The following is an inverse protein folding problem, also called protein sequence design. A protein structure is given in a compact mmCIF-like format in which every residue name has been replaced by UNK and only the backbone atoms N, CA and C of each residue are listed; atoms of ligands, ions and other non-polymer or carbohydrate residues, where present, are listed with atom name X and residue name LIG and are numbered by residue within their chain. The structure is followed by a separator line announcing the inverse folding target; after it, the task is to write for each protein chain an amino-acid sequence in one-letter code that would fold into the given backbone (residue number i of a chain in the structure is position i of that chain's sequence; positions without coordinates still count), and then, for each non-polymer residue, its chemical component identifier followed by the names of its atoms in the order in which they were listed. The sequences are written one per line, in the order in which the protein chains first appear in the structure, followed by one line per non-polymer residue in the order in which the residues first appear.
data_IF_309879983974
#
_entry.id   IF_309879983974
#
_cell.length_a   1.000
_cell.length_b   1.000
_cell.length_c   1.000
_cell.angle_alpha   90.00
_cell.angle_beta   90.00
_cell.angle_gamma   90.00
#
_symmetry.space_group_name_H-M   'P 1'
#
loop_
_entity.id
_entity.type
_entity.pdbx_description
1 polymer ?
#
# COMPACT_ATOMS: atom_id res chain seq x y z
N UNK A 1 -2.35 6.13 19.72
CA UNK A 1 -3.66 5.39 20.13
C UNK A 1 -4.13 6.44 20.56
N UNK A 2 -4.04 8.06 20.31
CA UNK A 2 -4.48 9.29 20.27
C UNK A 2 -6.03 9.02 20.39
N UNK A 3 -6.52 8.42 19.24
CA UNK A 3 -7.91 8.70 19.33
C UNK A 3 -8.45 7.12 20.11
N UNK A 4 -9.38 6.48 21.16
CA UNK A 4 -9.71 5.27 21.84
C UNK A 4 -10.32 4.71 21.12
N UNK A 5 -9.65 4.23 19.92
CA UNK A 5 -9.74 2.73 19.06
C UNK A 5 -9.53 1.43 19.83
N UNK A 6 -10.23 0.93 20.07
CA UNK A 6 -10.16 -0.74 20.41
C UNK A 6 -10.13 -1.77 18.90
N UNK A 7 -9.83 -0.75 17.91
CA UNK A 7 -9.61 -1.89 16.88
C UNK A 7 -7.92 -2.14 17.18
N UNK A 8 -7.63 -4.13 16.45
CA UNK A 8 -6.21 -4.25 16.61
C UNK A 8 -5.80 -3.61 15.15
N UNK A 9 -4.14 -2.89 15.64
CA UNK A 9 -3.30 -2.21 15.10
C UNK A 9 -2.26 -2.30 14.44
N UNK A 10 -2.14 -3.48 12.95
CA UNK A 10 -1.12 -4.33 12.89
C UNK A 10 0.62 -3.39 12.42
N UNK A 11 1.28 -3.13 12.46
CA UNK A 11 2.56 -2.76 12.09
C UNK A 11 2.90 -3.48 10.86
N UNK A 12 3.03 -3.43 9.73
CA UNK A 12 2.96 -4.29 8.19
C UNK A 12 4.96 -4.73 8.28
N UNK A 13 5.47 -3.31 8.40
CA UNK A 13 6.86 -3.68 8.37
C UNK A 13 7.63 -4.09 9.38
N UNK A 14 7.04 -3.84 10.63
CA UNK A 14 7.16 -4.42 12.21
C UNK A 14 8.34 -3.63 12.27
N UNK A 15 9.05 -3.43 13.58
CA UNK A 15 9.68 -2.92 14.51
C UNK A 15 11.53 -2.67 13.21
N UNK A 16 12.12 -1.31 13.66
CA UNK A 16 13.16 -1.07 13.06
C UNK A 16 14.26 -1.42 14.38
N UNK A 17 14.00 -1.03 15.46
CA UNK A 17 14.84 -1.07 16.33
C UNK A 17 14.18 -1.49 18.03
N UNK A 18 15.28 -2.52 18.94
CA UNK A 18 14.15 -3.48 19.72
C UNK A 18 13.73 -2.31 20.83
N UNK A 19 14.28 -1.18 20.88
CA UNK A 19 13.20 -0.45 21.65
C UNK A 19 11.82 -0.41 20.98
N UNK A 20 11.51 -0.41 19.79
CA UNK A 20 9.93 -0.25 19.36
C UNK A 20 9.03 -1.24 19.23
N UNK A 21 9.93 -2.78 19.58
CA UNK A 21 9.33 -3.77 20.32
C UNK A 21 8.30 -3.24 21.45
N UNK A 22 8.84 -3.17 22.70
CA UNK A 22 8.38 -2.64 23.74
C UNK A 22 7.61 -1.94 23.70
N UNK A 23 7.42 -0.42 22.78
CA UNK A 23 6.59 0.42 22.78
C UNK A 23 5.17 -0.11 22.01
N UNK A 24 5.30 -1.50 21.58
CA UNK A 24 4.54 -1.52 20.29
C UNK A 24 3.84 -2.39 21.63
N UNK A 25 4.39 -3.37 22.24
CA UNK A 25 3.88 -4.07 23.05
C UNK A 25 3.29 -3.41 24.17
N UNK A 26 4.02 -2.34 24.32
CA UNK A 26 3.07 -1.20 25.73
C UNK A 26 1.36 -0.72 25.01
N UNK A 27 1.67 -0.29 23.48
CA UNK A 27 0.60 0.31 22.81
C UNK A 27 -0.09 -0.36 22.40
N UNK A 28 -0.28 -1.83 22.45
CA UNK A 28 -0.99 -2.95 22.16
C UNK A 28 -0.82 -3.27 20.77
N UNK A 29 -0.06 -2.49 19.97
CA UNK A 29 0.38 -3.17 18.68
C UNK A 29 0.70 -4.34 18.08
N UNK A 30 -0.23 -4.92 17.02
CA UNK A 30 0.45 -6.33 16.90
C UNK A 30 1.64 -5.96 15.80
N UNK A 31 2.67 -6.44 15.62
CA UNK A 31 4.23 -6.59 14.72
C UNK A 31 4.46 -7.88 14.07
N UNK A 32 5.06 -7.14 12.69
CA UNK A 32 5.17 -8.39 11.82
C UNK A 32 7.03 -8.50 12.13
N UNK A 33 7.39 -9.73 12.11
CA UNK A 33 8.77 -10.32 12.24
C UNK A 33 8.99 -10.84 10.42
N UNK A 34 10.10 -10.50 9.79
CA UNK A 34 10.35 -10.35 8.41
C UNK A 34 11.70 -10.73 8.00
N UNK A 35 12.57 -10.93 9.21
CA UNK A 35 13.80 -11.12 9.24
C UNK A 35 14.17 -11.92 10.77
N UNK A 36 15.83 -12.66 10.81
CA UNK A 36 16.29 -12.97 11.72
C UNK A 36 16.50 -12.06 13.04
N UNK A 37 16.94 -11.09 12.45
CA UNK A 37 17.27 -9.58 13.55
C UNK A 37 15.96 -9.64 13.93
N UNK A 38 14.69 -9.08 13.56
CA UNK A 38 13.55 -8.85 14.15
C UNK A 38 12.89 -9.88 15.57
N UNK A 39 13.30 -10.98 14.77
CA UNK A 39 12.93 -12.18 15.85
C UNK A 39 14.24 -12.49 16.86
N UNK A 40 15.56 -12.20 17.20
CA UNK A 40 16.08 -12.04 17.99
C UNK A 40 16.06 -10.77 18.86
N UNK A 41 15.59 -9.81 18.06
CA UNK A 41 14.96 -8.24 19.46
C UNK A 41 13.64 -9.03 19.96
N UNK A 42 12.95 -9.45 19.43
CA UNK A 42 11.38 -9.78 20.42
C UNK A 42 12.02 -11.32 21.46
N UNK A 43 13.11 -12.26 21.30
CA UNK A 43 13.81 -12.69 21.81
C UNK A 43 14.41 -12.37 23.52
N UNK A 44 15.40 -11.14 22.50
CA UNK A 44 16.31 -10.62 23.57
C UNK A 44 16.08 -9.71 24.72
N UNK A 45 14.41 -9.21 24.88
CA UNK A 45 13.80 -8.15 25.00
C UNK A 45 12.57 -8.80 25.40
N UNK A 46 12.54 -8.76 27.07
CA UNK A 46 11.09 -8.90 27.66
C UNK A 46 10.47 -8.03 28.21
N UNK A 47 9.23 -8.42 27.65
CA UNK A 47 8.02 -7.48 27.68
C UNK A 47 7.11 -7.72 28.87
N UNK A 48 6.31 -6.43 29.26
CA UNK A 48 5.86 -6.47 30.32
C UNK A 48 4.19 -6.92 30.30
N UNK A 49 4.28 -6.96 28.89
CA UNK A 49 2.42 -7.57 27.79
C UNK A 49 2.93 -8.18 26.58
N UNK A 50 2.12 -9.54 26.90
CA UNK A 50 2.05 -10.26 25.66
C UNK A 50 1.63 -9.33 24.59
N UNK A 51 2.65 -9.49 23.34
CA UNK A 51 2.37 -8.87 21.70
C UNK A 51 2.13 -9.91 20.65
N UNK A 52 0.77 -10.00 20.32
CA UNK A 52 0.69 -10.63 19.24
C UNK A 52 1.56 -10.39 17.57
N UNK A 53 2.18 -11.04 17.10
CA UNK A 53 3.42 -11.27 16.09
C UNK A 53 2.96 -12.27 14.72
N UNK A 54 3.08 -11.60 14.11
CA UNK A 54 2.88 -11.95 12.65
C UNK A 54 4.21 -12.36 11.85
N UNK A 55 4.40 -13.56 11.36
CA UNK A 55 5.22 -14.00 9.98
C UNK A 55 4.95 -13.57 9.41
N UNK A 56 6.10 -12.89 8.48
CA UNK A 56 5.75 -12.16 7.05
C UNK A 56 6.59 -13.95 6.10
N UNK A 57 5.85 -14.40 5.18
CA UNK A 57 6.17 -15.77 4.07
C UNK A 57 6.51 -15.00 3.04
N UNK A 58 8.06 -15.03 2.46
CA UNK A 58 8.30 -14.72 1.32
C UNK A 58 7.65 -15.87 0.37
N UNK A 59 6.45 -15.82 0.04
CA UNK A 59 5.80 -16.67 -1.08
C UNK A 59 6.12 -16.40 -2.68
N UNK A 60 7.59 -15.66 -3.15
CA UNK A 60 7.59 -15.48 -4.14
C UNK A 60 7.83 -13.68 -4.79
N UNK A 61 7.19 -12.80 -3.94
CA UNK A 61 7.14 -11.48 -4.09
C UNK A 61 8.86 -11.07 -4.35
N UNK A 62 9.73 -11.55 -2.95
CA UNK A 62 11.28 -11.65 -2.93
C UNK A 62 11.32 -10.06 -2.02
N UNK A 63 10.27 -9.47 -1.74
CA UNK A 63 10.68 -8.49 -1.28
C UNK A 63 10.91 -8.04 0.51
N UNK A 64 10.24 -8.91 0.80
CA UNK A 64 10.56 -8.75 2.57
C UNK A 64 9.79 -10.82 2.97
N UNK A 65 10.57 -10.67 4.01
CA UNK A 65 10.04 -12.62 4.94
C UNK A 65 10.81 -13.46 4.52
N UNK A 66 10.43 -14.32 5.03
CA UNK A 66 11.53 -15.98 5.39
C UNK A 66 10.94 -16.68 4.12
N UNK A 67 12.26 -17.50 4.38
CA UNK A 67 11.26 -18.70 3.19
C UNK A 67 10.60 -19.77 3.37
N UNK A 68 10.23 -20.73 3.15
CA UNK A 68 9.20 -21.57 4.17
C UNK A 68 10.22 -22.80 5.16
N UNK A 69 11.82 -22.57 5.01
CA UNK A 69 12.25 -23.23 5.64
C UNK A 69 12.94 -22.25 7.10
N UNK A 70 12.72 -21.10 6.83
CA UNK A 70 12.88 -20.03 7.70
C UNK A 70 11.75 -19.58 8.69
N UNK A 71 10.67 -19.83 8.07
CA UNK A 71 9.54 -19.88 8.63
C UNK A 71 9.01 -21.41 9.63
N UNK A 72 9.45 -22.35 9.40
CA UNK A 72 9.62 -23.69 9.98
C UNK A 72 10.70 -23.24 11.25
N UNK A 73 11.99 -23.11 10.79
CA UNK A 73 12.93 -22.74 12.11
C UNK A 73 12.37 -22.04 12.91
N UNK A 74 11.95 -20.48 12.76
CA UNK A 74 11.44 -19.81 13.47
C UNK A 74 10.15 -19.77 14.69
N UNK A 75 9.46 -20.82 13.74
CA UNK A 75 7.81 -20.97 14.69
C UNK A 75 8.15 -21.27 16.01
N UNK A 76 8.39 -22.79 15.80
CA UNK A 76 8.83 -23.20 17.27
C UNK A 76 9.33 -22.24 17.84
N UNK A 77 10.35 -21.58 18.04
CA UNK A 77 11.03 -20.36 18.87
C UNK A 77 10.22 -19.82 19.10
N UNK A 78 9.36 -18.97 18.10
CA UNK A 78 8.19 -18.19 18.38
C UNK A 78 6.90 -18.52 19.50
N UNK A 79 6.47 -19.38 18.86
CA UNK A 79 5.50 -19.72 19.68
C UNK A 79 6.07 -20.38 21.10
N UNK A 80 7.00 -20.70 21.71
CA UNK A 80 7.67 -20.94 22.70
C UNK A 80 7.84 -19.91 23.77
N UNK A 81 7.93 -18.80 22.80
CA UNK A 81 8.43 -17.33 23.73
C UNK A 81 7.16 -16.75 24.25
N UNK A 82 7.38 -16.99 25.77
CA UNK A 82 6.57 -16.31 26.68
C UNK A 82 5.44 -15.06 26.71
N UNK A 83 6.19 -14.10 25.71
CA UNK A 83 5.85 -13.02 25.70
C UNK A 83 5.17 -12.50 23.90
N UNK A 84 5.00 -14.38 22.92
CA UNK A 84 4.34 -13.65 22.20
C UNK A 84 2.71 -14.73 22.47
N UNK A 85 2.19 -13.95 22.21
CA UNK A 85 0.82 -14.25 22.75
C UNK A 85 -0.23 -14.83 21.16
N UNK A 86 -0.05 -14.50 20.48
CA UNK A 86 -0.69 -14.99 19.07
C UNK A 86 0.56 -15.04 17.98
N UNK A 87 0.74 -16.39 17.10
CA UNK A 87 1.42 -16.45 16.03
C UNK A 87 0.72 -16.27 15.04
N UNK A 88 1.11 -15.36 14.15
CA UNK A 88 0.18 -15.54 12.87
C UNK A 88 1.31 -15.50 11.71
N UNK A 89 0.33 -15.96 10.33
CA UNK A 89 1.41 -16.00 9.10
C UNK A 89 0.46 -14.91 8.62
N UNK A 90 1.55 -14.08 7.70
CA UNK A 90 1.15 -13.68 6.72
C UNK A 90 1.92 -13.39 5.02
N UNK A 91 1.36 -13.68 4.16
CA UNK A 91 2.58 -12.98 2.46
C UNK A 91 1.61 -11.59 1.54
N UNK A 92 2.42 -11.81 0.95
CA UNK A 92 1.64 -10.68 -0.26
C UNK A 92 1.55 -11.34 -1.64
N UNK A 93 0.60 -10.91 -2.03
CA UNK A 93 0.75 -11.28 -3.65
C UNK A 93 1.71 -10.30 -4.56
N UNK A 94 2.16 -10.68 -5.29
CA UNK A 94 3.12 -9.83 -6.19
C UNK A 94 2.37 -9.68 -7.83
N UNK A 95 1.35 -10.13 -7.90
CA UNK A 95 0.54 -10.44 -9.37
C UNK A 95 -0.88 -10.54 -9.59
N UNK A 96 -1.68 -10.15 -8.32
CA UNK A 96 -3.26 -10.45 -8.09
C UNK A 96 -3.58 -9.84 -8.98
N UNK A 97 -3.47 -8.81 -9.63
CA UNK A 97 -3.75 -7.69 -10.39
C UNK A 97 -4.11 -7.59 -11.69
N UNK A 98 -3.14 -8.92 -12.48
CA UNK A 98 -3.11 -9.66 -13.27
C UNK A 98 -3.77 -10.96 -13.11
N UNK A 99 -5.05 -11.07 -13.67
CA UNK A 99 -6.00 -12.10 -13.63
C UNK A 99 -5.67 -13.44 -13.91
N UNK A 100 -4.84 -13.66 -14.83
CA UNK A 100 -4.24 -15.22 -15.35
C UNK A 100 -2.78 -15.37 -15.34
N UNK A 101 -2.33 -14.24 -14.36
CA UNK A 101 -0.62 -14.49 -14.41
C UNK A 101 -0.83 -15.50 -12.99
N UNK A 102 0.38 -17.27 -14.02
CA UNK A 102 0.84 -17.97 -12.68
C UNK A 102 1.55 -17.93 -11.66
N UNK A 103 2.16 -17.07 -11.52
CA UNK A 103 2.65 -16.56 -10.11
C UNK A 103 1.49 -16.25 -9.19
N UNK A 104 0.39 -15.92 -9.27
CA UNK A 104 -0.56 -15.58 -8.14
C UNK A 104 -0.81 -16.81 -7.53
N UNK A 105 -1.05 -18.13 -8.57
CA UNK A 105 -1.63 -19.51 -7.82
C UNK A 105 -0.02 -20.32 -7.56
N UNK A 106 1.58 -19.78 -8.08
CA UNK A 106 2.51 -20.69 -7.45
C UNK A 106 2.26 -19.71 -5.89
N UNK A 107 2.13 -18.64 -5.43
CA UNK A 107 2.31 -18.08 -4.18
C UNK A 107 1.23 -18.31 -3.16
N UNK A 108 0.09 -18.72 -3.59
CA UNK A 108 -1.12 -19.15 -3.16
C UNK A 108 -0.39 -20.27 -2.73
N UNK A 109 -0.26 -21.44 -3.13
CA UNK A 109 0.13 -22.71 -3.13
C UNK A 109 0.99 -22.69 -2.31
N UNK A 110 2.28 -21.97 -1.91
CA UNK A 110 3.62 -21.76 -1.09
C UNK A 110 3.14 -21.46 0.36
N UNK A 111 1.98 -20.72 0.12
CA UNK A 111 1.32 -20.07 1.10
C UNK A 111 0.03 -21.64 2.22
N UNK A 112 -0.04 -21.94 1.21
CA UNK A 112 -1.55 -23.20 1.79
C UNK A 112 -0.36 -24.41 1.97
N UNK A 113 0.98 -25.05 1.84
CA UNK A 113 1.80 -25.66 2.03
C UNK A 113 2.10 -25.75 3.89
N UNK A 114 1.87 -24.50 4.27
CA UNK A 114 2.14 -24.19 5.70
C UNK A 114 0.64 -24.31 6.26
N UNK A 115 -0.45 -24.90 5.49
CA UNK A 115 -2.02 -24.70 6.52
C UNK A 115 -1.58 -26.14 7.33
N UNK A 116 -0.86 -26.99 7.11
CA UNK A 116 -0.64 -28.21 8.68
C UNK A 116 -0.18 -27.51 10.06
N UNK A 117 0.92 -25.98 9.74
CA UNK A 117 1.35 -25.60 10.84
C UNK A 117 0.83 -24.77 11.91
N UNK A 118 0.01 -24.57 13.14
CA UNK A 118 -0.52 -24.25 13.56
C UNK A 118 -0.14 -22.49 14.10
N UNK A 119 -0.74 -22.15 12.82
CA UNK A 119 -0.97 -20.27 12.91
C UNK A 119 -1.96 -19.84 13.60
N UNK A 120 -2.05 -19.13 14.73
CA UNK A 120 -3.93 -18.26 15.20
C UNK A 120 -4.95 -17.84 13.94
N UNK A 121 -3.86 -17.28 13.27
CA UNK A 121 -4.85 -16.44 11.84
C UNK A 121 -3.78 -16.45 10.94
N UNK A 122 -4.42 -15.86 9.81
CA UNK A 122 -3.66 -15.78 8.46
C UNK A 122 -4.37 -14.90 7.55
N UNK A 123 -3.18 -14.35 6.80
CA UNK A 123 -3.96 -13.12 5.54
C UNK A 123 -2.91 -13.26 4.34
N UNK A 124 -3.57 -12.95 3.86
CA UNK A 124 -2.83 -13.04 2.11
C UNK A 124 -3.53 -12.08 1.24
N UNK A 125 -4.59 -11.84 1.04
CA UNK A 125 -5.28 -11.32 -0.04
C UNK A 125 -4.70 -9.67 0.43
N UNK A 126 -4.15 -9.19 -1.21
CA UNK A 126 -4.23 -7.56 -1.12
C UNK A 126 -5.51 -6.93 -1.66
N UNK A 127 -5.49 -5.71 -2.54
CA UNK A 127 -6.61 -5.11 -2.71
C UNK A 127 -6.93 -5.66 -4.05
N UNK A 128 -5.85 -6.22 -5.11
CA UNK A 128 -7.05 -7.09 -6.31
C UNK A 128 -7.21 -8.90 -5.82
N UNK A 129 -6.46 -9.14 -4.85
CA UNK A 129 -7.09 -10.54 -4.40
C UNK A 129 -8.84 -10.54 -3.34
N UNK A 130 -8.28 -9.66 -3.45
CA UNK A 130 -10.34 -8.99 -1.90
C UNK A 130 -11.15 -8.88 -2.91
N UNK A 131 -11.01 -8.69 -3.88
CA UNK A 131 -11.76 -8.49 -5.77
C UNK A 131 -12.20 -9.47 -5.85
N UNK A 132 -11.22 -10.86 -6.01
CA UNK A 132 -11.34 -11.77 -7.28
C UNK A 132 -10.60 -12.87 -6.93
N UNK A 133 -10.28 -13.26 -5.52
CA UNK A 133 -9.59 -14.34 -5.19
C UNK A 133 -10.06 -14.32 -3.79
N UNK A 134 -11.46 -14.88 -3.42
CA UNK A 134 -12.38 -15.34 -2.10
C UNK A 134 -11.38 -16.68 -1.60
N UNK A 135 -10.90 -16.94 -2.11
CA UNK A 135 -10.45 -18.24 -0.96
C UNK A 135 -9.09 -18.07 -0.23
N UNK A 136 -9.13 -16.56 -0.81
CA UNK A 136 -7.79 -16.67 -0.36
C UNK A 136 -7.78 -15.12 0.77
N UNK A 137 -8.73 -14.72 0.82
CA UNK A 137 -9.20 -13.89 2.36
C UNK A 137 -8.43 -14.46 3.46
N UNK A 138 -8.70 -15.76 3.90
CA UNK A 138 -8.37 -15.97 5.55
C UNK A 138 -9.04 -15.36 6.32
N UNK A 139 -7.95 -14.85 7.73
CA UNK A 139 -8.90 -14.49 8.93
C UNK A 139 -8.67 -12.88 8.82
N UNK A 140 -7.87 -12.60 7.85
CA UNK A 140 -7.47 -10.94 7.47
C UNK A 140 -7.43 -10.33 6.20
N UNK A 141 -7.95 -9.51 5.42
CA UNK A 141 -7.69 -8.96 4.48
C UNK A 141 -6.63 -7.79 4.56
N UNK A 142 -6.36 -7.14 3.16
CA UNK A 142 -5.49 -6.11 3.25
C UNK A 142 -5.38 -5.44 2.65
N UNK A 143 -6.56 -4.44 2.36
CA UNK A 143 -6.76 -3.64 1.42
C UNK A 143 -6.58 -2.54 0.99
N UNK A 144 -5.65 -1.85 0.54
CA UNK A 144 -5.05 -0.60 0.09
C UNK A 144 -5.50 -0.05 -0.74
N UNK A 145 -5.21 0.32 -2.22
CA UNK A 145 -5.68 1.09 -2.69
C UNK A 145 -6.98 1.31 -3.44
N UNK A 146 -8.01 0.45 -2.95
CA UNK A 146 -8.94 0.26 -3.05
C UNK A 146 -10.25 1.03 -2.29
N UNK A 147 -9.13 1.73 -0.64
CA UNK A 147 -9.86 2.30 0.51
C UNK A 147 -9.83 3.10 -0.12
N UNK A 148 -9.24 3.56 -1.08
CA UNK A 148 -9.42 5.13 -1.74
C UNK A 148 -10.52 5.19 -3.03
N UNK A 149 -10.77 4.30 -2.81
CA UNK A 149 -11.22 3.83 -4.11
C UNK A 149 -11.17 4.08 -5.67
N UNK A 150 -9.53 3.69 -5.99
CA UNK A 150 -8.65 3.22 -7.14
C UNK A 150 -8.97 1.96 -7.32
N UNK A 151 -9.13 1.42 -8.86
CA UNK A 151 -8.89 0.06 -9.14
C UNK A 151 -7.37 -0.24 -8.62
N UNK A 152 -6.89 -1.60 -8.27
CA UNK A 152 -5.80 -2.48 -8.63
C UNK A 152 -5.84 -2.94 -9.90
N UNK A 153 -6.54 -2.73 -10.92
CA UNK A 153 -6.42 -3.63 -12.71
C UNK A 153 -6.25 -2.31 -13.27
N UNK A 154 -5.13 -2.62 -14.14
CA UNK A 154 -5.09 -1.91 -15.21
C UNK A 154 -6.23 -1.49 -16.49
N UNK A 155 -7.06 -2.58 -16.48
CA UNK A 155 -7.98 -2.86 -17.33
C UNK A 155 -9.60 -2.73 -17.05
N UNK A 156 -9.35 -2.50 -15.57
CA UNK A 156 -11.08 -2.21 -15.02
C UNK A 156 -11.19 -0.83 -14.30
N UNK A 157 -11.89 -0.06 -14.63
CA UNK A 157 -11.91 1.01 -13.61
C UNK A 157 -12.81 0.67 -12.70
N UNK A 158 -12.49 1.64 -11.60
CA UNK A 158 -12.81 1.70 -10.70
C UNK A 158 -14.43 1.74 -10.16
N UNK A 159 -15.23 2.37 -11.16
CA UNK A 159 -16.81 2.28 -11.30
C UNK A 159 -17.37 1.11 -11.27
N UNK A 160 -17.06 0.12 -12.34
CA UNK A 160 -17.21 -1.35 -13.11
C UNK A 160 -16.91 -2.52 -11.54
N UNK A 161 -16.25 -1.86 -10.75
CA UNK A 161 -15.75 -2.40 -9.50
C UNK A 161 -16.65 -2.29 -8.26
N UNK A 162 -17.43 -1.05 -8.72
CA UNK A 162 -18.21 -0.58 -7.28
C UNK A 162 -17.66 0.00 -6.30
N UNK A 163 -16.34 0.60 -6.66
CA UNK A 163 -15.52 1.66 -5.82
C UNK A 163 -15.76 2.91 -5.92
N UNK A 164 -15.79 3.54 -5.11
CA UNK A 164 -16.15 5.28 -4.83
C UNK A 164 -14.91 5.66 -4.39
N UNK A 165 -14.55 6.78 -4.89
CA UNK A 165 -13.45 7.80 -4.89
C UNK A 165 -13.57 8.46 -3.28
N UNK A 166 -13.11 7.82 -2.45
CA UNK A 166 -12.52 8.36 -0.78
C UNK A 166 -11.77 9.65 -0.97
N UNK A 167 -11.66 10.09 -1.70
CA UNK A 167 -10.43 11.21 -1.77
C UNK A 167 -10.51 12.21 -2.98
N UNK A 168 -10.26 13.59 -2.93
CA UNK A 168 -10.29 14.58 -3.69
C UNK A 168 -9.29 15.56 -3.70
N UNK A 169 -8.10 15.79 -4.96
CA UNK A 169 -7.13 16.36 -4.94
C UNK A 169 -8.14 18.15 -5.16
N UNK A 170 -7.53 19.13 -4.29
CA UNK A 170 -8.30 20.17 -4.28
C UNK A 170 -6.75 21.66 -4.88
N UNK A 171 -6.57 22.68 -5.48
CA UNK A 171 -6.24 23.58 -5.67
C UNK A 171 -7.31 24.32 -6.16
N UNK A 172 -6.46 26.19 -5.48
CA UNK A 172 -6.73 27.16 -6.16
C UNK A 172 -6.46 27.60 -7.61
N UNK A 173 -6.75 28.13 -8.39
CA UNK A 173 -6.34 29.04 -9.11
C UNK A 173 -5.88 30.48 -9.16
N UNK A 174 -4.49 30.80 -9.24
CA UNK A 174 -4.18 32.09 -8.67
C UNK A 174 -3.76 32.61 -9.90
N UNK A 175 -4.06 32.28 -11.42
CA UNK A 175 -3.18 33.14 -12.51
C UNK A 175 -4.81 32.81 -13.47
N UNK A 176 -4.89 34.25 -14.07
CA UNK A 176 -5.72 33.83 -15.45
C UNK A 176 -5.06 34.41 -16.52
N UNK A 177 -4.76 34.10 -17.86
CA UNK A 177 -4.04 34.94 -19.55
C UNK A 177 -4.61 34.76 -20.01
N UNK A 178 -4.95 34.77 -21.38
CA UNK A 178 -4.97 34.57 -22.32
C UNK A 178 -3.46 34.84 -23.28
N UNK A 179 -3.35 33.68 -24.13
CA UNK A 179 -2.11 34.04 -24.73
C UNK A 179 -2.43 33.58 -26.36
N UNK A 180 -2.24 33.98 -27.29
CA UNK A 180 -2.08 33.84 -28.49
C UNK A 180 -1.87 32.45 -29.09
N UNK A 181 -2.36 32.19 -30.60
CA UNK A 181 -1.78 30.61 -31.08
C UNK A 181 -0.20 31.12 -31.13
N UNK A 182 0.50 29.91 -31.30
CA UNK A 182 1.56 29.73 -31.25
C UNK A 182 2.58 30.03 -30.37
N UNK A 183 2.27 30.77 -29.28
CA UNK A 183 2.83 30.57 -28.16
C UNK A 183 2.78 29.39 -27.48
N UNK A 184 3.80 29.48 -26.04
CA UNK A 184 3.98 28.23 -25.70
C UNK A 184 3.82 28.40 -23.51
N UNK A 185 3.56 27.31 -23.48
CA UNK A 185 3.92 27.39 -21.56
C UNK A 185 4.82 26.42 -20.95
N UNK A 186 5.33 26.96 -20.22
CA UNK A 186 5.57 26.18 -19.36
C UNK A 186 7.45 25.59 -19.51
N UNK A 187 8.02 25.17 -18.64
CA UNK A 187 9.43 25.14 -18.69
C UNK A 187 10.14 23.71 -20.35
N UNK A 188 10.32 24.33 -20.58
CA UNK A 188 11.33 23.74 -22.11
C UNK A 188 10.12 23.62 -23.41
N UNK A 189 9.31 24.32 -23.18
CA UNK A 189 8.16 25.04 -24.45
C UNK A 189 7.44 23.97 -25.25
N UNK A 190 7.21 22.45 -24.31
CA UNK A 190 7.01 21.10 -24.84
C UNK A 190 5.35 21.22 -25.13
N UNK A 191 4.95 22.19 -24.95
CA UNK A 191 3.48 22.39 -25.37
C UNK A 191 3.17 24.32 -25.74
N UNK A 192 2.10 23.77 -27.23
CA UNK A 192 2.20 25.19 -27.87
C UNK A 192 0.70 25.20 -28.11
N UNK A 193 -0.19 26.87 -28.24
CA UNK A 193 -1.26 26.76 -28.15
C UNK A 193 -1.36 27.21 -29.81
N UNK A 194 -2.52 26.34 -30.17
CA UNK A 194 -3.04 26.36 -32.03
C UNK A 194 -3.66 27.48 -32.04
N UNK A 195 -4.56 27.79 -31.29
CA UNK A 195 -5.32 29.08 -31.23
C UNK A 195 -4.86 29.95 -29.85
N UNK A 196 -5.75 30.94 -29.99
CA UNK A 196 -5.82 31.93 -28.52
C UNK A 196 -6.53 31.04 -27.75
N UNK A 197 -5.89 30.87 -26.68
CA UNK A 197 -6.10 29.67 -25.46
C UNK A 197 -6.03 30.93 -24.18
N UNK A 198 -7.48 30.54 -23.53
CA UNK A 198 -7.15 30.58 -21.73
C UNK A 198 -6.42 30.05 -21.16
N UNK A 199 -5.38 30.28 -20.08
CA UNK A 199 -4.54 29.18 -19.60
C UNK A 199 -4.57 29.98 -18.12
N UNK A 200 -5.17 28.52 -17.11
CA UNK A 200 -5.05 28.95 -15.69
C UNK A 200 -3.79 28.44 -15.11
N UNK A 201 -3.13 29.29 -14.02
CA UNK A 201 -2.36 28.62 -13.69
C UNK A 201 -3.10 28.12 -11.93
N UNK A 202 -2.80 26.62 -11.48
CA UNK A 202 -3.03 26.46 -10.32
C UNK A 202 -2.20 26.59 -9.85
N UNK A 203 -2.06 26.43 -7.90
CA UNK A 203 -1.37 25.99 -7.27
C UNK A 203 -1.00 25.34 -6.29
N UNK A 204 -0.63 23.91 -7.10
CA UNK A 204 0.25 22.66 -6.81
C UNK A 204 0.88 22.30 -8.55
N UNK A 205 1.92 21.56 -7.27
CA UNK A 205 3.24 21.35 -8.21
C UNK A 205 3.46 20.14 -7.27
N UNK A 206 4.93 19.96 -8.21
CA UNK A 206 5.69 18.48 -7.62
C UNK A 206 6.15 18.41 -6.41
N UNK A 207 6.29 19.84 -5.81
CA UNK A 207 6.51 19.87 -4.39
C UNK A 207 5.56 19.60 -3.49
N UNK A 208 4.47 19.74 -3.83
CA UNK A 208 3.24 19.07 -3.25
C UNK A 208 2.97 17.45 -3.33
N UNK A 209 3.66 16.90 -3.79
CA UNK A 209 3.39 15.82 -4.86
C UNK A 209 2.76 15.31 -5.81
N UNK A 210 2.60 16.36 -6.58
CA UNK A 210 1.55 15.93 -8.03
C UNK A 210 2.88 15.70 -9.05
N UNK A 211 2.20 14.76 -9.51
CA UNK A 211 3.44 13.58 -10.51
C UNK A 211 4.29 14.97 -11.48
N UNK A 212 5.42 15.56 -11.65
CA UNK A 212 6.33 15.97 -12.63
C UNK A 212 5.91 15.73 -13.91
N UNK A 213 6.02 14.21 -14.15
CA UNK A 213 5.79 13.49 -15.44
C UNK A 213 4.26 13.52 -16.11
N UNK A 214 3.28 13.87 -15.30
CA UNK A 214 2.30 13.86 -15.62
C UNK A 214 1.61 14.74 -17.52
N UNK A 215 1.11 13.54 -18.23
CA UNK A 215 1.65 13.70 -19.28
C UNK A 215 0.21 15.04 -19.99
N UNK A 216 0.54 15.72 -21.11
CA UNK A 216 -0.08 16.65 -21.68
C UNK A 216 -1.39 15.88 -21.84
N UNK A 217 -2.71 17.00 -21.93
CA UNK A 217 -4.09 16.52 -21.53
C UNK A 217 -4.48 15.80 -20.29
N UNK A 218 -4.08 15.78 -18.91
CA UNK A 218 -4.24 15.20 -17.82
C UNK A 218 -5.35 15.61 -17.28
N UNK A 219 -7.01 15.13 -17.26
CA UNK A 219 -7.69 15.86 -17.25
C UNK A 219 -8.13 16.84 -15.56
N UNK A 220 -7.80 17.84 -15.68
CA UNK A 220 -8.52 18.22 -14.24
C UNK A 220 -9.70 19.46 -13.98
N UNK A 221 -10.66 19.36 -13.72
CA UNK A 221 -11.62 19.68 -13.44
C UNK A 221 -12.12 21.42 -12.58
N UNK A 222 -12.60 22.23 -13.50
CA UNK A 222 -12.51 23.35 -13.25
C UNK A 222 -14.35 23.97 -12.92
N UNK A 223 -14.91 23.98 -11.68
CA UNK A 223 -16.43 24.23 -11.81
C UNK A 223 -17.01 23.03 -12.45
N UNK A 224 -16.81 21.84 -12.46
CA UNK A 224 -17.34 21.11 -13.26
C UNK A 224 -17.10 20.58 -14.71
N UNK A 225 -16.60 22.04 -15.07
CA UNK A 225 -15.96 21.27 -16.60
C UNK A 225 -14.62 20.85 -16.61
N UNK A 226 -14.32 19.69 -17.30
CA UNK A 226 -13.06 19.15 -17.70
C UNK A 226 -11.70 19.83 -18.66
N UNK A 227 -11.20 20.39 -18.09
CA UNK A 227 -9.93 20.86 -18.51
C UNK A 227 -8.76 20.66 -18.59
N UNK A 228 -7.77 20.29 -19.91
CA UNK A 228 -6.71 19.26 -20.13
C UNK A 228 -5.37 20.20 -18.95
N UNK A 229 -4.62 19.53 -18.58
CA UNK A 229 -3.08 19.78 -18.34
C UNK A 229 -2.49 19.75 -19.53
N UNK A 230 -1.44 21.73 -19.12
CA UNK A 230 -0.77 21.81 -20.59
C UNK A 230 0.49 22.38 -20.11
N UNK A 231 1.44 22.04 -21.16
CA UNK A 231 3.05 22.34 -20.34
C UNK A 231 3.46 21.25 -19.58
N UNK A 232 4.73 21.50 -18.62
CA UNK A 232 5.32 21.01 -18.00
C UNK A 232 5.22 21.72 -16.72
N UNK A 233 4.54 20.37 -15.50
CA UNK A 233 4.51 20.76 -13.39
C UNK A 233 5.33 21.09 -13.35
N UNK A 234 4.99 22.27 -12.87
CA UNK A 234 6.65 23.10 -12.01
C UNK A 234 6.37 22.81 -10.66
N UNK A 235 7.48 23.56 -9.61
CA UNK A 235 7.57 23.18 -8.39
C UNK A 235 6.20 23.48 -7.40
N UNK A 236 5.51 24.53 -7.71
CA UNK A 236 4.32 24.68 -6.95
C UNK A 236 3.00 25.03 -7.61
#
# INVERSE_FOLDING_TARGET
RGMHSTARILLLEGCFEPVEVVQSAALGLDIVVQGEEQVRWLLDTPLERPINVWMALDSGMHRLGFDLEGIQQWFAVLRNCPWVKELNLLSHFSTADESAHPKTQQQADVFVALSGVAFDQRSLANSAAVLTLGDTHHDWVRPGIILYGASPFAERNAHELGLQAAMTLTAQVISLRTIPAGETVGYGAIWKAERETRIATICCGYADGYPRTAPAGTPVVVNGQRAPLVGRVSMD
#
